data_IF_577750944290
#
_entry.id   IF_577750944290
#
_cell.length_a   1.000
_cell.length_b   1.000
_cell.length_c   1.000
_cell.angle_alpha   90.00
_cell.angle_beta   90.00
_cell.angle_gamma   90.00
#
_symmetry.space_group_name_H-M   'P 1'
#
loop_
_entity.id
_entity.type
_entity.pdbx_description
1 polymer ?
#
# COMPACT_ATOMS: atom_id res chain seq x y z
N UNK A 1 -12.98 -5.53 7.09
CA UNK A 1 -12.78 -7.54 6.25
C UNK A 1 -13.74 -7.99 7.44
N UNK A 2 -12.82 -8.71 8.68
CA UNK A 2 -13.26 -9.72 9.02
C UNK A 2 -14.74 -9.51 9.81
N UNK A 3 -14.87 -8.53 10.27
CA UNK A 3 -16.43 -8.76 10.79
C UNK A 3 -17.52 -8.74 9.71
N UNK A 4 -17.54 -7.88 8.53
CA UNK A 4 -18.45 -7.87 7.58
C UNK A 4 -18.33 -9.16 6.64
N UNK A 5 -17.30 -9.86 7.01
CA UNK A 5 -17.27 -11.62 6.23
C UNK A 5 -18.57 -12.17 7.06
N UNK A 6 -17.82 -12.29 8.32
CA UNK A 6 -18.97 -12.73 9.57
C UNK A 6 -20.43 -12.90 9.45
N UNK A 7 -20.98 -11.65 8.48
CA UNK A 7 -22.20 -11.54 8.55
C UNK A 7 -23.34 -12.41 7.36
N UNK A 8 -22.13 -13.17 6.37
CA UNK A 8 -22.10 -14.09 5.72
C UNK A 8 -22.15 -15.35 6.00
N UNK A 9 -21.60 -15.56 7.28
CA UNK A 9 -21.21 -16.88 7.78
C UNK A 9 -19.75 -17.73 7.11
N UNK A 10 -18.86 -16.41 7.10
CA UNK A 10 -17.71 -16.39 6.37
C UNK A 10 -16.86 -16.23 7.16
N UNK A 11 -16.11 -16.79 8.01
CA UNK A 11 -14.84 -17.01 9.29
C UNK A 11 -13.50 -16.72 8.29
N UNK A 12 -12.77 -15.60 9.25
CA UNK A 12 -11.48 -15.03 8.26
C UNK A 12 -10.52 -14.93 9.17
N UNK A 13 -9.45 -15.80 9.70
CA UNK A 13 -8.66 -15.92 10.89
C UNK A 13 -6.95 -15.82 9.95
N UNK A 14 -6.02 -15.57 10.49
CA UNK A 14 -4.66 -15.76 9.99
C UNK A 14 -4.61 -17.22 10.35
N UNK A 15 -3.02 -17.55 8.91
CA UNK A 15 -2.76 -19.15 9.43
C UNK A 15 -2.33 -19.37 10.75
N UNK A 16 -1.69 -18.88 11.81
CA UNK A 16 -1.49 -19.54 12.94
C UNK A 16 -2.71 -19.41 14.09
N UNK A 17 -4.30 -18.83 13.30
CA UNK A 17 -5.32 -19.47 14.07
C UNK A 17 -6.15 -20.66 13.40
N UNK A 18 -6.50 -20.16 12.10
CA UNK A 18 -6.74 -21.45 11.20
C UNK A 18 -5.96 -22.13 10.20
N UNK A 19 -5.21 -23.54 10.21
CA UNK A 19 -4.38 -23.85 9.17
C UNK A 19 -4.85 -24.02 8.00
N UNK A 20 -3.99 -23.74 7.15
CA UNK A 20 -4.09 -23.45 5.10
C UNK A 20 -5.27 -25.26 5.14
N UNK A 21 -4.83 -26.44 5.73
CA UNK A 21 -5.40 -27.43 5.96
C UNK A 21 -6.77 -27.87 6.16
N UNK A 22 -7.32 -26.96 6.90
CA UNK A 22 -8.76 -26.72 7.58
C UNK A 22 -9.77 -25.98 6.83
N UNK A 23 -9.14 -24.84 6.06
CA UNK A 23 -9.62 -23.49 5.29
C UNK A 23 -10.03 -23.84 4.11
N UNK A 24 -11.56 -23.67 3.96
CA UNK A 24 -12.09 -23.75 2.29
C UNK A 24 -11.20 -23.08 0.98
N UNK A 25 -10.58 -22.19 1.71
CA UNK A 25 -9.76 -20.87 0.58
C UNK A 25 -8.95 -20.73 1.52
N UNK A 26 -7.64 -19.93 0.88
CA UNK A 26 -7.03 -19.49 1.31
C UNK A 26 -6.32 -17.52 0.71
N UNK A 27 -6.26 -17.04 1.27
CA UNK A 27 -6.16 -15.73 1.04
C UNK A 27 -4.27 -14.77 1.11
N UNK A 28 -3.56 -14.81 0.08
CA UNK A 28 -2.42 -14.28 -0.29
C UNK A 28 -2.14 -12.94 -0.38
N UNK A 29 -1.59 -12.30 0.63
CA UNK A 29 -1.63 -10.83 -0.14
C UNK A 29 -0.25 -11.09 -0.75
N UNK A 30 0.15 -10.30 -1.83
CA UNK A 30 1.29 -10.27 -2.79
C UNK A 30 1.85 -11.91 -2.66
N UNK A 31 2.63 -12.20 -4.12
CA UNK A 31 3.28 -13.61 -4.19
C UNK A 31 4.44 -13.76 -3.07
N UNK A 32 4.84 -14.28 -2.31
CA UNK A 32 6.03 -14.57 -1.84
C UNK A 32 6.53 -16.37 -1.88
N UNK A 33 7.59 -16.64 -2.11
CA UNK A 33 8.42 -17.53 -2.94
C UNK A 33 7.92 -19.01 -2.19
N UNK A 34 7.60 -19.08 -0.94
CA UNK A 34 7.27 -20.17 0.29
C UNK A 34 5.92 -20.08 0.24
N UNK A 35 4.75 -19.61 -0.44
CA UNK A 35 3.64 -19.90 -0.42
C UNK A 35 3.00 -19.84 -1.87
N UNK A 36 3.60 -20.44 -2.73
CA UNK A 36 2.92 -20.30 -4.16
C UNK A 36 2.13 -21.65 -4.04
N UNK A 37 0.90 -21.97 -4.59
CA UNK A 37 0.13 -22.78 -4.24
C UNK A 37 0.56 -24.10 -4.58
N UNK A 38 0.42 -25.11 -4.53
CA UNK A 38 1.16 -26.52 -4.77
C UNK A 38 -0.26 -27.08 -5.12
N UNK A 39 -1.28 -27.18 -4.14
CA UNK A 39 -2.55 -28.00 -3.98
C UNK A 39 -3.57 -26.86 -4.62
N UNK A 40 -4.19 -27.80 -5.47
CA UNK A 40 -5.76 -27.38 -6.10
C UNK A 40 -6.59 -27.78 -6.24
N UNK A 41 -6.73 -28.86 -4.98
CA UNK A 41 -8.20 -29.25 -3.87
C UNK A 41 -8.51 -28.16 -3.33
N UNK A 42 -7.70 -26.79 -3.08
CA UNK A 42 -8.43 -25.69 -2.37
C UNK A 42 -8.63 -24.43 -3.02
N UNK A 43 -9.30 -23.43 -2.65
CA UNK A 43 -9.63 -22.29 -3.18
C UNK A 43 -8.20 -21.43 -2.69
N UNK A 44 -7.27 -20.89 -3.58
CA UNK A 44 -6.54 -19.96 -3.41
C UNK A 44 -6.41 -18.36 -4.27
N UNK A 45 -6.82 -17.46 -3.78
CA UNK A 45 -7.04 -16.42 -3.43
C UNK A 45 -5.80 -15.19 -3.35
N UNK A 46 -5.15 -14.38 -4.13
CA UNK A 46 -4.28 -14.09 -4.31
C UNK A 46 -4.71 -12.03 -4.72
N UNK A 47 -4.25 -11.21 -3.36
CA UNK A 47 -4.26 -10.20 -3.50
C UNK A 47 -2.94 -9.59 -3.99
N UNK A 48 -2.88 -8.83 -4.62
CA UNK A 48 -1.65 -8.34 -5.10
C UNK A 48 -1.23 -6.71 -4.80
N UNK A 49 -0.65 -6.53 -3.88
CA UNK A 49 -1.03 -5.21 -3.35
C UNK A 49 0.23 -4.22 -3.31
N UNK A 50 1.66 -4.73 -3.57
CA UNK A 50 2.77 -3.94 -4.05
C UNK A 50 3.26 -3.99 -5.21
N UNK A 51 3.58 -3.34 -5.76
CA UNK A 51 4.24 -2.89 -7.35
C UNK A 51 5.55 -4.30 -7.49
N UNK A 52 5.85 -4.27 -8.78
CA UNK A 52 7.02 -4.94 -9.19
C UNK A 52 8.37 -4.73 -8.70
N UNK A 53 8.66 -3.48 -7.85
CA UNK A 53 9.55 -2.51 -8.07
C UNK A 53 10.45 -3.26 -6.64
N UNK A 54 8.77 -3.37 -5.47
CA UNK A 54 8.81 -4.03 -4.46
C UNK A 54 9.00 -5.40 -4.32
N UNK A 55 8.16 -5.98 -4.96
CA UNK A 55 7.94 -7.00 -5.28
C UNK A 55 7.78 -7.90 -6.50
N UNK A 56 8.93 -8.20 -7.17
CA UNK A 56 9.53 -8.76 -8.66
C UNK A 56 8.40 -10.12 -8.78
N UNK A 57 7.80 -10.84 -8.13
CA UNK A 57 7.24 -11.42 -8.33
C UNK A 57 5.70 -11.59 -8.77
N UNK A 58 5.32 -10.54 -8.36
CA UNK A 58 3.82 -9.65 -8.27
C UNK A 58 3.63 -9.43 -9.77
N UNK A 59 4.77 -9.35 -10.75
CA UNK A 59 4.57 -9.30 -12.03
C UNK A 59 4.48 -10.34 -13.65
N UNK A 60 4.73 -11.63 -12.39
CA UNK A 60 5.15 -12.72 -13.26
C UNK A 60 3.91 -13.30 -13.06
N UNK A 61 3.09 -13.49 -14.71
CA UNK A 61 1.60 -13.90 -15.63
C UNK A 61 1.87 -15.57 -14.77
N UNK A 62 2.91 -16.33 -15.10
CA UNK A 62 3.25 -17.73 -14.85
C UNK A 62 2.70 -17.41 -13.53
N UNK A 63 3.06 -16.92 -12.78
CA UNK A 63 2.67 -16.99 -11.07
C UNK A 63 1.27 -17.33 -10.83
N UNK A 64 0.73 -16.09 -11.65
CA UNK A 64 -0.65 -15.99 -11.04
C UNK A 64 -1.50 -17.00 -11.18
N UNK A 65 -0.92 -18.04 -12.67
CA UNK A 65 -1.96 -19.19 -13.17
C UNK A 65 -2.03 -20.43 -11.46
N UNK A 66 -1.21 -20.24 -11.17
CA UNK A 66 -1.14 -21.07 -9.50
C UNK A 66 -2.42 -20.89 -8.48
N UNK A 67 -2.91 -19.64 -8.77
CA UNK A 67 -4.35 -18.71 -7.84
C UNK A 67 -5.61 -19.27 -8.91
N UNK A 68 -6.65 -19.41 -7.98
CA UNK A 68 -8.05 -19.45 -8.78
C UNK A 68 -8.50 -18.23 -8.93
N UNK A 69 -8.22 -17.03 -8.11
CA UNK A 69 -8.63 -15.68 -8.69
C UNK A 69 -7.51 -14.86 -8.24
N UNK A 70 -7.32 -13.78 -8.62
CA UNK A 70 -6.15 -12.79 -8.92
C UNK A 70 -7.11 -11.43 -8.61
N UNK A 71 -6.71 -11.21 -7.41
CA UNK A 71 -7.47 -9.28 -7.60
C UNK A 71 -6.12 -8.44 -7.43
N UNK A 72 -5.73 -7.73 -8.25
CA UNK A 72 -4.71 -6.50 -8.92
C UNK A 72 -4.83 -5.06 -9.36
N UNK A 73 -4.00 -4.30 -8.32
CA UNK A 73 -4.44 -3.20 -8.94
C UNK A 73 -4.16 -2.60 -10.46
N UNK A 74 -3.30 -3.41 -11.04
CA UNK A 74 -2.73 -3.41 -12.00
C UNK A 74 -3.82 -3.65 -13.32
N UNK A 75 -4.41 -2.59 -14.11
CA UNK A 75 -5.51 -3.11 -15.31
C UNK A 75 -5.12 -3.97 -16.31
N UNK A 76 -3.52 -3.28 -16.93
CA UNK A 76 -3.02 -4.08 -17.61
C UNK A 76 -3.09 -5.72 -17.54
N UNK A 77 -2.93 -5.84 -16.59
CA UNK A 77 -2.91 -7.57 -16.30
C UNK A 77 -4.14 -8.59 -15.72
N UNK A 78 -5.19 -7.86 -16.31
CA UNK A 78 -6.54 -8.28 -16.13
C UNK A 78 -7.11 -8.99 -17.51
N UNK A 79 -7.57 -10.32 -17.08
CA UNK A 79 -8.29 -10.82 -18.31
C UNK A 79 -9.65 -11.17 -18.32
N UNK A 80 -10.11 -11.09 -17.23
CA UNK A 80 -11.96 -10.93 -17.06
C UNK A 80 -12.19 -12.39 -16.57
N UNK A 81 -10.89 -13.66 -16.91
CA UNK A 81 -11.35 -14.67 -16.26
C UNK A 81 -10.90 -15.13 -14.81
N UNK A 82 -9.78 -15.00 -14.29
CA UNK A 82 -9.62 -14.86 -13.11
C UNK A 82 -8.11 -14.07 -12.41
N UNK A 83 -8.45 -12.97 -13.41
CA UNK A 83 -7.33 -11.88 -12.88
C UNK A 83 -8.66 -10.88 -13.20
N UNK A 84 -8.79 -10.17 -11.94
CA UNK A 84 -9.86 -9.25 -11.86
C UNK A 84 -9.13 -7.93 -10.79
N UNK A 85 -9.40 -6.49 -12.04
CA UNK A 85 -8.60 -5.08 -11.23
C UNK A 85 -9.68 -4.77 -9.62
N UNK A 86 -8.78 -4.29 -8.42
CA UNK A 86 -9.37 -4.25 -7.25
C UNK A 86 -8.49 -2.35 -7.26
N UNK A 87 -9.23 -1.68 -7.13
CA UNK A 87 -9.16 -0.60 -6.50
C UNK A 87 -8.80 -0.46 -4.42
N UNK A 88 -8.27 -0.09 -3.96
CA UNK A 88 -7.84 0.59 -3.06
C UNK A 88 -8.71 1.42 -2.19
N UNK A 89 -9.85 0.79 -1.83
CA UNK A 89 -11.21 1.91 -0.67
C UNK A 89 -10.43 2.02 0.23
N UNK A 90 -11.04 3.42 0.61
CA UNK A 90 -10.69 4.04 1.92
C UNK A 90 -11.64 3.43 2.85
N UNK A 91 -11.78 2.79 4.24
CA UNK A 91 -12.48 2.19 5.05
C UNK A 91 -13.20 3.78 6.06
N UNK A 92 -12.90 4.66 5.61
CA UNK A 92 -12.72 5.89 6.66
C UNK A 92 -14.21 6.44 6.20
N UNK A 93 -15.33 6.51 6.66
CA UNK A 93 -16.63 7.66 6.34
C UNK A 93 -16.22 9.01 6.67
N UNK A 94 -15.76 9.50 6.21
CA UNK A 94 -15.91 11.11 6.63
C UNK A 94 -17.38 12.14 6.56
N UNK A 95 -18.12 12.16 7.64
CA UNK A 95 -19.17 12.66 7.62
C UNK A 95 -19.15 14.38 6.55
N UNK A 96 -20.16 14.76 5.88
CA UNK A 96 -20.11 15.87 5.31
C UNK A 96 -19.90 16.94 6.02
N UNK A 97 -20.62 17.19 7.35
CA UNK A 97 -21.12 17.89 8.48
C UNK A 97 -19.05 18.14 9.28
N UNK A 98 -18.72 17.08 8.82
CA UNK A 98 -17.06 17.34 9.21
C UNK A 98 -16.19 17.70 8.89
N UNK A 99 -16.30 17.86 7.26
CA UNK A 99 -15.68 18.10 6.48
C UNK A 99 -14.74 19.78 6.35
N UNK A 100 -16.13 20.69 6.60
CA UNK A 100 -15.25 22.06 7.09
C UNK A 100 -14.66 22.20 8.52
N UNK A 101 -15.20 21.45 9.68
CA UNK A 101 -14.37 21.73 11.21
C UNK A 101 -13.16 20.95 10.73
N UNK A 102 -12.88 19.74 9.60
CA UNK A 102 -11.42 19.58 9.63
C UNK A 102 -11.17 20.21 9.05
N UNK A 103 -11.13 21.23 7.54
CA UNK A 103 -10.64 22.03 7.05
C UNK A 103 -10.20 22.82 7.95
N UNK A 104 -10.66 23.82 8.78
CA UNK A 104 -10.75 25.07 9.64
C UNK A 104 -9.08 24.84 10.51
N UNK A 105 -9.74 23.48 10.98
CA UNK A 105 -8.10 22.93 11.94
C UNK A 105 -6.99 22.49 11.20
N UNK A 106 -7.06 23.10 9.63
CA UNK A 106 -5.89 22.73 9.19
C UNK A 106 -4.65 23.97 9.29
N UNK A 107 -3.31 23.26 9.32
CA UNK A 107 -2.38 24.32 10.21
C UNK A 107 -1.82 24.73 9.14
N UNK A 108 -1.69 23.85 7.55
CA UNK A 108 -0.97 23.60 6.57
C UNK A 108 -1.75 22.43 5.64
N UNK A 109 -0.81 23.08 4.16
CA UNK A 109 -1.74 23.12 3.35
C UNK A 109 -1.09 21.70 2.62
N UNK A 110 0.09 21.50 2.67
CA UNK A 110 0.89 20.21 2.10
C UNK A 110 1.23 19.57 2.98
N UNK A 111 1.13 17.96 3.17
CA UNK A 111 2.08 17.47 3.97
C UNK A 111 1.89 16.18 3.28
N UNK A 112 3.57 15.67 3.74
CA UNK A 112 3.89 14.29 3.03
C UNK A 112 4.72 13.56 4.27
N UNK A 113 3.49 11.95 3.79
CA UNK A 113 3.79 10.87 4.89
C UNK A 113 4.38 10.33 3.89
N UNK A 114 6.28 10.05 3.91
CA UNK A 114 6.76 9.09 3.05
C UNK A 114 8.23 8.52 3.34
N UNK A 115 8.61 7.48 3.24
CA UNK A 115 9.76 6.91 3.50
C UNK A 115 10.67 7.11 2.56
N UNK A 116 11.87 7.58 3.24
CA UNK A 116 12.99 7.62 1.86
C UNK A 116 13.46 6.24 1.49
N UNK A 117 13.07 6.19 0.59
CA UNK A 117 13.48 4.66 -0.21
C UNK A 117 14.17 5.07 -1.73
N UNK A 118 14.89 4.45 -2.01
CA UNK A 118 15.51 4.13 -3.33
C UNK A 118 15.37 3.47 -4.23
N UNK A 119 15.08 2.54 -4.69
CA UNK A 119 15.03 1.72 -5.56
C UNK A 119 14.80 2.06 -7.13
N UNK A 120 15.17 2.31 -7.75
CA UNK A 120 15.38 2.36 -9.68
C UNK A 120 14.57 1.10 -10.21
N UNK A 121 14.09 1.60 -11.68
CA UNK A 121 12.92 0.94 -12.07
C UNK A 121 12.09 1.77 -12.85
N UNK A 122 11.56 1.64 -14.04
CA UNK A 122 10.90 2.06 -14.97
C UNK A 122 10.09 3.06 -14.80
N UNK A 123 9.25 2.57 -12.93
CA UNK A 123 7.87 2.65 -12.96
C UNK A 123 8.34 3.25 -11.31
N UNK A 124 9.22 3.69 -11.36
CA UNK A 124 9.81 4.43 -9.79
C UNK A 124 9.30 5.92 -9.95
N UNK A 125 8.33 5.90 -8.57
CA UNK A 125 8.23 7.31 -8.46
C UNK A 125 9.43 7.87 -7.34
N UNK A 126 10.19 7.07 -6.65
CA UNK A 126 10.78 7.55 -5.46
C UNK A 126 11.65 8.85 -6.02
N UNK A 127 11.93 8.75 -7.13
CA UNK A 127 12.70 10.32 -7.55
C UNK A 127 11.85 11.14 -7.67
N UNK A 128 10.86 11.08 -8.63
CA UNK A 128 9.84 12.06 -8.40
C UNK A 128 9.07 12.64 -7.25
N UNK A 129 9.08 11.70 -6.29
CA UNK A 129 8.33 12.15 -5.11
C UNK A 129 9.88 12.99 -4.16
N UNK A 130 10.45 12.88 -4.65
CA UNK A 130 11.87 14.15 -3.84
C UNK A 130 11.82 15.27 -4.66
N UNK A 131 11.66 15.27 -5.88
CA UNK A 131 11.70 16.67 -6.99
C UNK A 131 10.52 17.53 -6.22
N UNK A 132 8.76 16.95 -6.60
CA UNK A 132 7.59 17.30 -5.69
C UNK A 132 8.30 18.18 -4.39
N UNK A 133 8.95 17.24 -3.45
CA UNK A 133 8.76 17.77 -2.09
C UNK A 133 9.81 19.16 -2.04
N UNK A 134 11.03 18.90 -3.02
CA UNK A 134 12.28 20.31 -3.18
C UNK A 134 11.16 21.32 -3.67
N UNK A 135 10.15 21.05 -4.97
CA UNK A 135 9.37 21.93 -5.57
C UNK A 135 8.65 23.22 -4.45
N UNK A 136 7.55 22.09 -4.15
CA UNK A 136 7.20 22.60 -3.11
C UNK A 136 7.44 23.36 -1.43
N UNK A 137 8.71 22.69 -1.34
CA UNK A 137 9.23 23.79 0.00
C UNK A 137 9.95 25.00 -0.62
N UNK A 138 9.84 25.48 -1.90
CA UNK A 138 10.84 26.36 -2.45
C UNK A 138 9.46 27.39 -2.43
N UNK A 139 8.45 27.18 -2.66
CA UNK A 139 6.80 27.88 -2.72
C UNK A 139 6.35 28.21 -1.25
N UNK A 140 5.62 29.27 -1.18
CA UNK A 140 5.08 29.83 0.01
C UNK A 140 4.48 29.24 0.81
N UNK A 141 3.64 27.93 0.18
CA UNK A 141 3.20 26.71 1.20
C UNK A 141 3.61 26.11 2.07
N UNK A 142 5.16 25.87 1.62
CA UNK A 142 5.86 24.56 2.23
C UNK A 142 5.69 23.32 2.27
N UNK A 143 6.12 22.48 3.14
CA UNK A 143 5.80 21.12 2.92
C UNK A 143 6.07 20.19 4.52
N UNK A 144 4.80 20.26 5.23
CA UNK A 144 5.48 19.24 6.45
C UNK A 144 5.87 17.72 5.80
N UNK A 145 6.87 17.27 6.06
CA UNK A 145 7.67 15.82 5.52
C UNK A 145 7.39 14.99 7.27
N UNK A 146 6.67 14.00 6.97
CA UNK A 146 6.75 13.22 7.85
C UNK A 146 7.62 11.40 7.41
N UNK A 147 7.78 10.92 7.79
CA UNK A 147 8.36 9.29 7.77
C UNK A 147 9.90 8.87 7.87
N UNK A 148 10.71 7.70 7.71
CA UNK A 148 11.43 7.38 8.02
C UNK A 148 12.78 7.68 7.26
N UNK A 149 13.82 7.85 7.23
CA UNK A 149 15.23 7.72 6.30
C UNK A 149 15.14 9.10 5.80
N UNK A 150 14.81 10.25 6.71
CA UNK A 150 15.12 11.81 6.15
C UNK A 150 15.88 12.05 6.97
N UNK A 151 17.40 11.90 6.26
CA UNK A 151 18.86 12.35 7.47
C UNK A 151 19.09 13.66 6.82
N UNK A 152 19.95 14.35 7.99
CA UNK A 152 20.69 15.56 7.91
C UNK A 152 21.28 16.44 6.57
N UNK A 153 21.95 15.08 6.19
CA UNK A 153 22.35 15.50 5.12
C UNK A 153 22.23 15.32 3.39
N UNK A 154 20.51 15.18 3.83
CA UNK A 154 19.29 15.74 2.48
C UNK A 154 19.10 16.48 1.82
N UNK A 155 18.69 17.65 2.66
CA UNK A 155 18.24 18.49 2.27
C UNK A 155 19.23 19.77 2.86
N UNK A 156 19.75 20.77 1.75
CA UNK A 156 20.77 21.92 2.31
C UNK A 156 20.33 23.29 1.97
N UNK A 157 20.47 23.98 2.51
CA UNK A 157 19.78 25.09 2.41
C UNK A 157 18.51 25.04 3.52
N UNK A 158 17.63 26.09 2.79
CA UNK A 158 16.00 26.67 3.89
C UNK A 158 15.64 24.84 4.05
N UNK A 159 15.92 23.74 3.30
CA UNK A 159 15.48 22.46 3.77
C UNK A 159 16.04 21.94 5.10
N UNK A 160 17.48 22.22 5.35
CA UNK A 160 17.73 21.62 6.79
C UNK A 160 17.30 21.26 7.55
N UNK A 161 15.77 22.28 8.35
CA UNK A 161 15.30 22.34 9.25
C UNK A 161 14.43 20.80 9.24
N UNK A 162 13.88 20.42 7.84
CA UNK A 162 13.15 19.10 7.60
C UNK A 162 13.94 17.77 8.06
N UNK A 163 15.52 18.31 8.11
CA UNK A 163 16.05 17.03 8.53
C UNK A 163 15.70 16.79 9.98
N UNK A 164 15.28 17.37 10.73
CA UNK A 164 15.16 16.63 12.19
C UNK A 164 13.93 16.58 12.43
N UNK A 165 13.05 15.78 11.58
CA UNK A 165 11.88 15.03 11.77
C UNK A 165 12.27 13.71 12.75
N UNK A 166 11.95 14.24 13.71
CA UNK A 166 12.10 12.83 14.18
C UNK A 166 10.42 12.01 14.38
N UNK A 167 10.59 10.83 13.93
CA UNK A 167 9.87 9.97 14.14
C UNK A 167 7.93 10.50 14.31
N UNK A 168 7.32 10.86 13.35
CA UNK A 168 5.85 10.83 13.25
C UNK A 168 6.16 9.22 14.10
N UNK A 169 5.13 9.84 15.84
CA UNK A 169 5.14 8.19 16.35
C UNK A 169 3.53 7.54 15.57
N UNK A 170 3.76 6.52 14.89
CA UNK A 170 2.88 5.41 14.33
C UNK A 170 1.44 6.54 15.04
N UNK A 171 0.60 6.84 14.47
CA UNK A 171 -0.52 7.13 14.47
C UNK A 171 -1.18 5.50 13.84
N UNK A 172 -1.34 4.50 14.72
CA UNK A 172 -2.21 3.51 14.77
C UNK A 172 -3.72 3.92 15.21
#
# INVERSE_FOLDING_TARGET
LKKNLRKYNIFLDTYDINRPEESVFSIHFDVHKNFIPSDKSKKNILIVRESPIINKLNNKAKVYNKFDLVLTWNKELCDQKNIFWIGYGCSAEIKENDLQKIYDKKQREICSIISKKYRSGSNSLYKERVKALKFFNKTDFGVDLYGYGWEKRQFSGILRPFNRIKFAKTFL
#
